data_IF_551743732667
#
_entry.id   IF_551743732667
#
_cell.length_a   1.000
_cell.length_b   1.000
_cell.length_c   1.000
_cell.angle_alpha   90.00
_cell.angle_beta   90.00
_cell.angle_gamma   90.00
#
_symmetry.space_group_name_H-M   'P 1'
#
loop_
_entity.id
_entity.type
_entity.pdbx_description
1 polymer ?
#
# COMPACT_ATOMS: atom_id res chain seq x y z
N UNK A 1 -26.58 2.46 -0.09
CA UNK A 1 -26.79 3.40 -1.24
C UNK A 1 -27.76 2.85 -2.12
N UNK A 2 -28.54 2.75 -3.08
CA UNK A 2 -28.39 1.85 -4.37
C UNK A 2 -27.58 2.43 -5.72
N UNK A 3 -26.83 1.38 -5.80
CA UNK A 3 -26.07 1.91 -6.99
C UNK A 3 -27.19 1.87 -8.66
N UNK A 4 -27.31 3.02 -9.29
CA UNK A 4 -27.97 3.09 -10.06
C UNK A 4 -27.20 1.90 -11.10
N UNK A 5 -27.90 0.88 -11.40
CA UNK A 5 -27.26 -0.34 -12.46
C UNK A 5 -26.89 0.43 -14.01
N UNK A 6 -26.98 1.82 -14.14
CA UNK A 6 -27.29 2.62 -15.88
C UNK A 6 -25.70 3.40 -15.62
N UNK A 7 -25.34 3.68 -14.71
CA UNK A 7 -23.88 4.70 -14.63
C UNK A 7 -22.96 3.63 -14.75
N UNK A 8 -21.73 4.02 -15.23
CA UNK A 8 -20.37 3.75 -14.64
C UNK A 8 -19.97 3.90 -13.44
N UNK A 9 -19.15 3.13 -12.63
CA UNK A 9 -18.84 3.28 -11.49
C UNK A 9 -17.61 4.51 -11.87
N UNK A 10 -17.70 4.91 -10.66
CA UNK A 10 -16.43 6.30 -10.58
C UNK A 10 -15.60 5.92 -9.53
N UNK A 11 -14.20 5.91 -10.16
CA UNK A 11 -13.26 5.58 -9.42
C UNK A 11 -12.48 6.51 -9.04
N UNK A 12 -11.64 6.58 -7.77
CA UNK A 12 -10.99 8.11 -7.35
C UNK A 12 -9.60 7.39 -7.82
N UNK A 13 -8.64 8.06 -8.24
CA UNK A 13 -7.29 7.76 -8.39
C UNK A 13 -6.23 8.53 -8.00
N UNK A 14 -5.22 8.45 -7.00
CA UNK A 14 -4.71 9.29 -6.33
C UNK A 14 -2.92 8.32 -6.98
N UNK A 15 -2.25 9.32 -8.07
CA UNK A 15 -1.22 9.12 -8.11
C UNK A 15 0.28 10.17 -7.59
N UNK A 16 1.34 9.35 -6.52
CA UNK A 16 1.97 10.13 -5.87
C UNK A 16 3.09 10.27 -6.91
N UNK A 17 3.96 11.27 -6.96
CA UNK A 17 4.74 11.46 -7.26
C UNK A 17 5.71 12.41 -7.06
N UNK A 18 7.43 12.36 -7.05
CA UNK A 18 8.73 13.43 -6.84
C UNK A 18 8.77 14.19 -8.25
N UNK A 19 8.36 13.63 -9.17
CA UNK A 19 8.26 14.50 -10.88
C UNK A 19 9.71 14.12 -11.30
N UNK A 20 10.48 12.77 -10.42
CA UNK A 20 12.00 12.50 -11.00
C UNK A 20 11.91 11.78 -12.60
N UNK A 21 10.89 11.03 -12.83
CA UNK A 21 10.32 10.14 -13.82
C UNK A 21 9.03 10.38 -14.76
N UNK A 22 9.40 11.97 -15.62
CA UNK A 22 8.60 12.32 -16.20
C UNK A 22 8.07 11.71 -17.12
N UNK A 23 8.49 10.65 -17.75
CA UNK A 23 7.94 9.34 -18.70
C UNK A 23 6.98 8.59 -18.19
N UNK A 24 7.59 7.93 -17.05
CA UNK A 24 7.26 7.10 -16.51
C UNK A 24 6.18 7.48 -16.05
N UNK A 25 5.46 8.37 -15.30
CA UNK A 25 4.29 9.40 -14.66
C UNK A 25 3.08 9.54 -15.77
N UNK A 26 4.42 9.70 -17.11
CA UNK A 26 2.79 10.08 -17.97
C UNK A 26 1.91 8.69 -18.53
N UNK A 27 3.28 7.63 -18.55
CA UNK A 27 2.36 6.41 -18.64
C UNK A 27 1.65 5.69 -17.72
N UNK A 28 1.97 5.94 -16.40
CA UNK A 28 0.60 6.12 -15.69
C UNK A 28 -0.29 6.74 -15.54
N UNK A 29 -0.30 7.77 -15.69
CA UNK A 29 -1.89 8.40 -16.09
C UNK A 29 -2.08 7.80 -17.55
N UNK A 30 -1.92 8.07 -18.23
CA UNK A 30 -2.54 7.11 -19.92
C UNK A 30 -2.95 6.17 -19.46
N UNK A 31 -2.46 5.14 -18.67
CA UNK A 31 -2.65 3.60 -18.26
C UNK A 31 -3.94 4.00 -18.03
N UNK A 32 -4.26 5.14 -17.08
CA UNK A 32 -5.47 4.93 -15.75
C UNK A 32 -6.69 5.64 -16.58
N UNK A 33 -6.11 7.42 -17.51
CA UNK A 33 -7.18 7.44 -18.55
C UNK A 33 -8.03 6.58 -19.69
N UNK A 34 -7.17 5.49 -20.14
CA UNK A 34 -7.08 4.49 -21.12
C UNK A 34 -8.34 3.33 -20.94
N UNK A 35 -8.80 3.20 -19.03
CA UNK A 35 -9.45 2.50 -18.33
C UNK A 35 -10.96 2.80 -18.94
N UNK A 36 -11.91 1.59 -19.40
CA UNK A 36 -12.85 1.71 -20.00
C UNK A 36 -14.26 0.65 -19.15
N UNK A 37 -15.33 1.32 -19.19
CA UNK A 37 -16.64 0.64 -18.02
C UNK A 37 -16.41 1.12 -16.99
N UNK A 38 -15.83 2.36 -16.65
CA UNK A 38 -15.64 3.09 -15.88
C UNK A 38 -14.88 4.95 -15.87
N UNK A 39 -15.55 5.13 -14.94
CA UNK A 39 -15.37 6.93 -14.68
C UNK A 39 -14.07 7.15 -14.00
N UNK A 40 -12.72 7.77 -14.51
CA UNK A 40 -12.35 7.71 -13.32
C UNK A 40 -11.71 9.59 -13.10
N UNK A 41 -11.60 9.47 -11.92
CA UNK A 41 -11.06 11.23 -11.29
C UNK A 41 -9.63 11.01 -10.46
N UNK A 42 -9.10 11.78 -11.38
CA UNK A 42 -7.87 11.23 -11.39
C UNK A 42 -6.78 12.67 -10.44
N UNK A 43 -6.20 12.46 -9.42
CA UNK A 43 -5.24 13.79 -8.89
C UNK A 43 -4.01 12.82 -8.67
N UNK A 44 -2.74 13.96 -9.51
CA UNK A 44 -1.61 13.76 -9.33
C UNK A 44 -0.84 14.33 -8.00
N UNK A 45 -0.18 13.97 -7.12
CA UNK A 45 0.06 14.45 -5.74
C UNK A 45 1.47 14.60 -6.06
N UNK A 46 2.35 15.75 -5.96
CA UNK A 46 3.72 16.29 -6.15
C UNK A 46 4.06 16.51 -4.70
N UNK A 47 4.93 15.44 -4.79
CA UNK A 47 5.44 15.62 -3.27
C UNK A 47 6.95 16.02 -3.24
N UNK A 48 7.07 17.22 -2.59
CA UNK A 48 7.94 18.57 -3.15
C UNK A 48 8.43 19.16 -4.07
N UNK A 49 7.32 18.53 -5.26
CA UNK A 49 7.46 19.06 -6.63
C UNK A 49 5.71 19.88 -7.14
N UNK A 50 6.14 20.71 -8.29
CA UNK A 50 4.60 21.31 -8.61
C UNK A 50 4.74 20.54 -9.81
N UNK A 51 3.53 19.95 -10.13
CA UNK A 51 3.01 19.14 -10.92
C UNK A 51 2.59 19.69 -12.23
N UNK A 52 2.67 20.13 -13.38
CA UNK A 52 3.27 20.73 -14.53
C UNK A 52 2.68 19.67 -15.42
N UNK A 53 1.81 20.21 -17.20
CA UNK A 53 2.00 19.73 -18.20
C UNK A 53 1.20 18.71 -17.85
N UNK A 54 0.04 18.47 -17.02
CA UNK A 54 -1.06 17.22 -16.75
C UNK A 54 -1.57 17.12 -18.20
N UNK A 55 -2.37 15.82 -17.95
CA UNK A 55 -3.57 16.10 -19.37
C UNK A 55 -4.58 16.43 -18.72
N UNK A 56 -5.67 16.82 -19.70
CA UNK A 56 -7.14 17.54 -19.35
C UNK A 56 -7.77 16.61 -18.79
N UNK A 57 -8.27 17.04 -17.29
CA UNK A 57 -9.49 16.04 -16.48
C UNK A 57 -8.28 15.39 -15.60
N UNK A 58 -6.67 15.69 -15.49
CA UNK A 58 -6.21 14.99 -14.35
C UNK A 58 -5.79 16.66 -13.52
N UNK A 59 -6.41 16.21 -12.50
CA UNK A 59 -5.84 17.22 -11.09
C UNK A 59 -4.19 17.60 -10.60
N UNK A 60 -4.22 18.57 -10.35
CA UNK A 60 -2.48 18.44 -9.29
C UNK A 60 -3.02 18.96 -8.50
N UNK A 61 -1.98 18.30 -7.40
CA UNK A 61 -1.83 18.90 -5.69
C UNK A 61 -0.25 18.88 -5.83
N UNK A 62 0.11 20.15 -5.20
CA UNK A 62 1.49 20.64 -5.09
C UNK A 62 1.71 20.26 -3.41
N UNK A 63 2.43 19.81 -2.87
CA UNK A 63 2.69 19.84 -1.81
C UNK A 63 4.69 20.03 -0.99
N UNK A 64 4.78 21.36 -0.75
CA UNK A 64 5.93 22.20 -0.79
C UNK A 64 6.92 21.45 -0.57
N UNK A 65 6.72 20.10 0.04
CA UNK A 65 8.31 19.94 0.67
C UNK A 65 7.42 18.18 0.33
N UNK A 66 8.38 17.29 0.79
CA UNK A 66 8.21 15.55 0.40
C UNK A 66 7.20 15.12 2.08
N UNK A 67 6.36 14.85 2.24
CA UNK A 67 5.88 14.52 3.40
C UNK A 67 5.80 12.76 3.38
N UNK A 68 6.99 12.40 2.66
CA UNK A 68 6.40 11.21 2.54
C UNK A 68 5.49 10.17 1.54
N UNK A 69 5.40 8.96 1.73
CA UNK A 69 5.07 7.98 0.68
C UNK A 69 2.89 8.28 1.77
N UNK A 70 3.04 7.70 2.96
CA UNK A 70 1.61 7.81 3.47
C UNK A 70 0.92 9.17 3.35
N UNK A 71 1.42 10.09 3.35
CA UNK A 71 0.89 11.79 4.03
C UNK A 71 0.46 12.07 2.22
N UNK A 72 1.74 12.03 1.74
CA UNK A 72 1.43 12.04 0.54
C UNK A 72 0.14 11.33 -0.66
N UNK A 73 0.06 10.13 -0.61
CA UNK A 73 -1.69 9.81 -0.85
C UNK A 73 -2.25 10.27 0.08
N UNK A 74 -2.30 10.33 1.06
CA UNK A 74 -3.37 10.88 1.95
C UNK A 74 -3.85 12.21 1.33
N UNK A 75 -2.87 13.12 1.06
CA UNK A 75 -3.40 14.39 0.71
C UNK A 75 -4.16 14.32 -1.03
N UNK A 76 -4.27 13.19 -1.59
CA UNK A 76 -4.70 13.02 -2.77
C UNK A 76 -6.02 12.73 -2.67
N UNK A 77 -6.44 12.21 -1.61
CA UNK A 77 -7.80 11.51 -1.40
C UNK A 77 -9.16 12.72 -1.26
N UNK A 78 -8.99 13.77 -0.83
CA UNK A 78 -10.17 14.42 -0.49
C UNK A 78 -10.47 15.90 -1.94
N UNK A 79 -9.24 15.75 -3.06
CA UNK A 79 -9.49 16.51 -4.16
C UNK A 79 -9.87 15.26 -5.65
N UNK A 80 -10.42 13.87 -5.11
CA UNK A 80 -11.08 12.86 -5.85
C UNK A 80 -12.21 12.66 -5.49
N UNK A 81 -13.52 11.83 -6.11
CA UNK A 81 -14.27 11.25 -5.94
C UNK A 81 -14.09 9.91 -6.44
N UNK A 82 -15.83 9.29 -5.80
CA UNK A 82 -15.47 7.94 -6.23
C UNK A 82 -15.70 7.32 -4.92
N UNK A 83 -16.38 5.90 -5.11
CA UNK A 83 -16.67 4.88 -3.86
C UNK A 83 -15.14 3.96 -3.49
N UNK A 84 -14.46 3.73 -4.53
CA UNK A 84 -13.21 3.11 -4.78
C UNK A 84 -12.49 3.95 -4.64
N UNK A 85 -11.06 3.61 -4.01
CA UNK A 85 -9.55 4.79 -3.92
C UNK A 85 -8.93 3.88 -4.90
N UNK A 86 -8.20 3.89 -5.84
CA UNK A 86 -7.30 3.64 -6.51
C UNK A 86 -6.14 4.08 -6.41
N UNK A 87 -5.30 3.79 -5.52
CA UNK A 87 -3.28 4.31 -5.61
C UNK A 87 -2.48 3.37 -6.12
N UNK A 88 -2.13 4.58 -7.23
CA UNK A 88 -1.09 4.10 -8.34
C UNK A 88 0.39 4.63 -8.43
N UNK A 89 1.73 3.95 -7.76
CA UNK A 89 2.78 4.55 -8.29
C UNK A 89 2.77 5.06 -9.59
N UNK A 90 3.80 6.19 -9.55
CA UNK A 90 4.41 6.98 -10.81
C UNK A 90 4.93 6.31 -11.60
N UNK A 91 5.59 4.99 -11.24
CA UNK A 91 6.16 4.12 -12.52
C UNK A 91 5.63 2.85 -12.81
N UNK A 92 3.98 2.89 -11.90
CA UNK A 92 3.46 1.89 -12.79
C UNK A 92 2.75 2.36 -13.70
N UNK A 93 1.64 0.79 -13.71
CA UNK A 93 0.91 1.09 -15.32
C UNK A 93 -0.20 -0.01 -15.34
N UNK A 94 -1.04 -0.10 -16.02
CA UNK A 94 -2.50 -0.50 -15.95
C UNK A 94 -2.24 -1.36 -17.63
N UNK A 95 -1.81 -2.64 -18.16
CA UNK A 95 -2.02 -2.74 -19.35
C UNK A 95 -3.03 -3.25 -19.72
N UNK A 96 -3.97 -3.87 -19.03
CA UNK A 96 -5.94 -3.94 -18.96
C UNK A 96 -6.16 -3.05 -18.93
N UNK A 97 -6.88 -2.30 -20.05
CA UNK A 97 -8.03 -1.34 -20.14
C UNK A 97 -9.85 -2.01 -19.63
N UNK A 98 -9.72 -2.65 -19.31
CA UNK A 98 -10.92 -3.09 -18.10
C UNK A 98 -10.09 -3.69 -16.76
N UNK A 99 -9.47 -3.36 -16.46
CA UNK A 99 -8.77 -3.55 -15.01
C UNK A 99 -9.39 -2.42 -14.06
N UNK A 100 -10.15 -1.82 -14.17
CA UNK A 100 -10.51 -1.09 -12.91
C UNK A 100 -12.33 -1.29 -13.20
N UNK A 101 -12.49 -1.17 -14.29
CA UNK A 101 -14.13 -2.32 -14.14
C UNK A 101 -13.89 -3.12 -13.64
N UNK A 102 -12.80 -4.58 -13.67
CA UNK A 102 -13.13 -5.63 -12.98
C UNK A 102 -12.80 -5.59 -11.63
N UNK A 103 -11.98 -4.35 -11.08
CA UNK A 103 -11.73 -4.55 -9.82
C UNK A 103 -13.67 -3.89 -9.23
N UNK A 104 -13.60 -2.96 -9.81
CA UNK A 104 -15.49 -2.43 -9.05
C UNK A 104 -16.03 -3.25 -9.24
N UNK A 105 -16.00 -4.38 -10.13
CA UNK A 105 -17.15 -5.91 -10.33
C UNK A 105 -16.44 -6.37 -9.38
N UNK A 106 -15.42 -6.94 -8.59
CA UNK A 106 -15.55 -7.66 -6.97
C UNK A 106 -15.77 -7.26 -5.92
N UNK A 107 -15.63 -5.72 -6.29
CA UNK A 107 -16.26 -5.01 -4.89
C UNK A 107 -17.52 -5.04 -4.72
N UNK A 108 -18.63 -4.54 -6.00
CA UNK A 108 -19.93 -5.32 -5.94
C UNK A 108 -20.06 -6.53 -5.67
N UNK A 109 -19.48 -7.37 -5.90
CA UNK A 109 -19.87 -9.14 -6.15
C UNK A 109 -19.62 -9.80 -4.29
N UNK A 110 -18.62 -9.18 -3.61
CA UNK A 110 -18.13 -9.64 -2.05
C UNK A 110 -18.07 -8.59 -1.73
N UNK A 111 -19.37 -7.91 -1.13
CA UNK A 111 -19.37 -7.26 0.45
C UNK A 111 -18.34 -7.56 1.40
N UNK A 112 -17.77 -8.30 1.73
CA UNK A 112 -16.74 -8.80 2.55
C UNK A 112 -15.52 -7.94 2.07
N UNK A 113 -15.24 -8.02 0.91
CA UNK A 113 -13.97 -7.51 0.48
C UNK A 113 -13.73 -5.99 0.44
N UNK A 114 -12.71 -6.11 1.35
CA UNK A 114 -11.82 -4.55 1.85
C UNK A 114 -10.93 -4.06 0.82
N UNK A 115 -9.63 -4.58 0.30
CA UNK A 115 -9.01 -4.13 -0.46
C UNK A 115 -8.67 -4.92 -1.60
N UNK A 116 -8.15 -4.60 -2.59
CA UNK A 116 -7.38 -5.56 -3.73
C UNK A 116 -6.09 -5.21 -3.78
N UNK A 117 -5.01 -5.91 -3.74
CA UNK A 117 -3.71 -5.65 -4.56
C UNK A 117 -3.68 -6.71 -6.10
N UNK A 118 -3.62 -5.86 -6.61
CA UNK A 118 -3.21 -6.57 -8.38
C UNK A 118 -1.73 -7.56 -8.18
N UNK A 119 -1.55 -8.88 -8.86
CA UNK A 119 0.01 -9.38 -9.14
C UNK A 119 0.58 -8.08 -9.47
N UNK A 120 1.74 -7.92 -9.31
CA UNK A 120 2.61 -6.96 -10.21
C UNK A 120 3.97 -7.88 -10.82
N UNK A 121 3.88 -7.43 -11.91
CA UNK A 121 5.03 -7.59 -12.44
C UNK A 121 6.17 -6.80 -13.47
N UNK A 122 7.33 -7.65 -13.91
CA UNK A 122 7.98 -6.33 -14.83
C UNK A 122 7.70 -6.44 -15.96
N UNK A 123 7.22 -4.85 -16.73
CA UNK A 123 7.13 -5.17 -18.22
C UNK A 123 8.20 -5.48 -19.03
N UNK A 124 9.38 -5.52 -18.76
CA UNK A 124 10.35 -6.28 -19.15
C UNK A 124 10.59 -8.04 -19.29
N UNK A 125 9.71 -8.58 -18.77
CA UNK A 125 10.18 -10.22 -18.22
C UNK A 125 10.89 -10.33 -17.06
N UNK A 126 11.41 -9.49 -16.34
CA UNK A 126 12.25 -10.21 -15.04
C UNK A 126 11.52 -10.49 -13.82
N UNK A 127 11.96 -11.31 -13.09
CA UNK A 127 11.46 -12.02 -11.95
C UNK A 127 10.84 -11.09 -11.43
N UNK A 128 9.60 -10.78 -10.92
CA UNK A 128 9.24 -10.17 -9.32
C UNK A 128 9.51 -10.29 -8.36
N UNK A 129 10.27 -9.71 -7.39
CA UNK A 129 10.73 -9.87 -5.99
C UNK A 129 9.25 -10.31 -5.36
N UNK A 130 10.00 -11.31 -4.30
CA UNK A 130 9.16 -11.95 -3.78
C UNK A 130 8.07 -11.71 -2.81
N UNK A 131 8.51 -9.57 -2.29
CA UNK A 131 8.31 -9.41 -1.98
C UNK A 131 6.89 -8.30 -2.30
N UNK A 132 6.71 -8.29 -3.57
CA UNK A 132 5.76 -8.31 -4.23
C UNK A 132 3.92 -9.21 -4.30
N UNK A 133 4.32 -10.08 -3.68
CA UNK A 133 3.23 -11.25 -2.93
C UNK A 133 3.18 -11.16 -1.99
N UNK A 134 1.27 -10.54 -1.07
CA UNK A 134 1.60 -10.31 -0.10
C UNK A 134 1.17 -11.44 0.99
N UNK A 135 2.09 -12.56 1.18
CA UNK A 135 1.92 -13.34 1.77
C UNK A 135 3.33 -13.82 2.27
N UNK A 136 3.12 -14.76 3.85
CA UNK A 136 4.39 -15.27 4.47
C UNK A 136 4.77 -16.21 3.33
N UNK A 137 4.14 -16.91 3.01
CA UNK A 137 4.77 -18.13 1.80
C UNK A 137 4.77 -17.82 0.59
N UNK A 138 5.52 -17.74 -0.39
CA UNK A 138 5.04 -16.64 -1.53
C UNK A 138 3.88 -17.97 -2.23
N UNK A 139 4.70 -19.23 -2.18
CA UNK A 139 4.06 -19.93 -3.05
C UNK A 139 4.01 -19.77 -4.76
N UNK A 140 3.02 -20.21 -5.34
CA UNK A 140 2.71 -19.60 -7.12
C UNK A 140 2.26 -18.07 -6.64
N UNK A 141 2.71 -17.25 -7.26
CA UNK A 141 2.01 -16.06 -7.78
C UNK A 141 0.58 -16.16 -8.35
N UNK A 142 0.85 -16.93 -9.18
CA UNK A 142 -0.24 -16.90 -10.12
C UNK A 142 -1.50 -17.46 -9.12
N UNK A 143 -1.37 -17.14 -7.84
CA UNK A 143 -2.43 -18.17 -7.22
C UNK A 143 -3.46 -16.58 -6.21
N UNK A 144 -4.06 -16.79 -6.45
CA UNK A 144 -5.15 -15.49 -5.38
C UNK A 144 -5.30 -16.08 -4.23
N UNK A 145 -5.92 -15.31 -3.38
CA UNK A 145 -5.90 -15.45 -2.20
C UNK A 145 -6.09 -14.32 -0.45
N UNK A 146 -6.39 -14.52 0.11
CA UNK A 146 -6.24 -13.34 1.49
C UNK A 146 -4.75 -12.77 1.50
N UNK A 147 -4.45 -11.30 1.63
CA UNK A 147 -3.52 -10.83 1.83
C UNK A 147 -2.95 -10.68 3.50
N UNK A 148 -2.27 -10.74 3.51
CA UNK A 148 -1.60 -10.31 4.99
C UNK A 148 -0.31 -9.29 4.70
N UNK A 149 -0.11 -9.06 4.05
CA UNK A 149 0.83 -7.78 3.69
C UNK A 149 0.19 -7.29 2.67
N UNK A 150 1.28 -5.80 2.38
CA UNK A 150 0.59 -5.51 1.28
C UNK A 150 1.82 -4.71 0.42
N UNK A 151 1.70 -4.77 -1.37
CA UNK A 151 2.77 -3.74 -2.28
C UNK A 151 1.68 -2.57 -2.56
N UNK A 152 2.45 -1.71 -1.64
CA UNK A 152 1.48 -0.24 -2.19
C UNK A 152 1.02 0.10 -3.27
N UNK A 153 1.99 -0.18 -4.41
CA UNK A 153 2.18 0.38 -5.72
C UNK A 153 1.00 0.35 -6.79
N UNK A 154 0.20 -0.62 -6.38
CA UNK A 154 -1.07 -0.46 -7.01
C UNK A 154 -1.99 -1.31 -5.86
N UNK A 155 -3.33 -0.09 -5.67
CA UNK A 155 -4.02 -0.58 -4.71
C UNK A 155 -5.32 -0.21 -4.86
N UNK A 156 -6.60 -0.99 -4.77
CA UNK A 156 -7.69 -0.61 -4.67
C UNK A 156 -8.27 -1.08 -3.08
N UNK A 157 -8.97 0.08 -2.64
CA UNK A 157 -9.98 0.20 -1.06
C UNK A 157 -11.25 1.16 -1.15
N UNK A 158 -12.36 0.03 -0.63
CA UNK A 158 -13.31 0.91 -0.33
C UNK A 158 -13.11 2.64 0.41
N UNK A 159 -13.61 3.43 0.15
CA UNK A 159 -12.97 4.97 0.24
C UNK A 159 -13.59 4.96 1.98
N UNK A 160 -15.00 4.27 1.90
CA UNK A 160 -15.54 4.40 3.06
C UNK A 160 -14.79 3.85 4.46
N UNK A 161 -14.43 2.36 4.06
CA UNK A 161 -13.52 2.05 4.79
C UNK A 161 -11.93 2.36 5.08
N UNK A 162 -11.60 2.97 3.99
CA UNK A 162 -10.36 3.89 3.95
C UNK A 162 -10.57 5.11 5.07
N UNK A 163 -11.38 5.77 5.10
CA UNK A 163 -11.68 6.35 5.93
C UNK A 163 -11.79 6.32 7.63
N UNK A 164 -12.61 5.23 7.44
CA UNK A 164 -13.55 4.69 9.11
C UNK A 164 -11.74 3.94 10.01
N UNK A 165 -11.03 3.36 8.83
CA UNK A 165 -9.85 3.02 9.65
C UNK A 165 -8.63 3.85 9.83
N UNK A 166 -8.79 5.19 9.32
CA UNK A 166 -8.18 6.54 9.58
C UNK A 166 -6.93 6.85 8.63
N UNK A 167 -7.06 6.50 6.97
CA UNK A 167 -5.82 6.23 5.78
C UNK A 167 -5.07 5.63 6.06
N UNK A 168 -3.87 6.21 5.15
CA UNK A 168 -2.27 5.86 5.14
C UNK A 168 -1.61 6.36 6.74
N UNK A 169 -1.07 5.61 7.17
CA UNK A 169 -0.43 5.96 8.61
C UNK A 169 0.75 7.45 8.35
N UNK A 170 0.28 9.11 8.09
CA UNK A 170 1.39 9.39 7.80
C UNK A 170 2.60 9.77 8.40
N UNK A 171 3.01 9.68 9.90
CA UNK A 171 3.95 9.45 10.59
C UNK A 171 4.82 8.53 10.12
N UNK A 172 4.89 7.61 9.69
CA UNK A 172 5.39 6.71 8.94
C UNK A 172 6.42 7.30 7.67
N UNK A 173 6.11 7.85 6.77
CA UNK A 173 6.80 8.39 6.07
C UNK A 173 7.12 7.35 5.07
N UNK A 174 8.32 6.67 4.89
CA UNK A 174 8.13 5.65 3.99
C UNK A 174 8.19 3.94 5.04
N UNK A 175 8.08 2.93 4.48
CA UNK A 175 8.05 1.21 4.65
C UNK A 175 7.11 1.15 5.82
N UNK A 176 6.45 0.23 5.62
CA UNK A 176 5.78 -0.67 6.82
C UNK A 176 4.42 0.20 6.72
N UNK A 177 3.81 0.86 5.61
CA UNK A 177 2.59 1.47 5.63
C UNK A 177 1.24 0.67 5.34
N UNK A 178 1.96 0.29 4.27
CA UNK A 178 0.58 -1.10 3.67
C UNK A 178 0.58 -2.45 4.49
N UNK A 179 1.34 -2.90 5.50
CA UNK A 179 1.05 -3.37 6.79
C UNK A 179 0.46 -2.89 7.77
N UNK A 180 0.84 -2.05 7.94
CA UNK A 180 -0.72 -0.99 8.85
C UNK A 180 -1.82 -1.17 8.26
N UNK A 181 -2.25 -0.63 6.92
CA UNK A 181 -3.33 -0.75 6.24
C UNK A 181 -3.87 -2.13 6.32
N UNK A 182 -3.21 -3.12 5.78
CA UNK A 182 -3.77 -4.35 6.10
C UNK A 182 -4.78 -4.94 7.51
N UNK A 183 -3.50 -4.36 8.12
CA UNK A 183 -4.16 -4.92 9.32
C UNK A 183 -4.82 -4.77 9.92
N UNK A 184 -5.59 -2.91 9.89
CA UNK A 184 -6.42 -2.37 9.80
C UNK A 184 -7.51 -2.64 9.25
N UNK A 185 -7.65 -3.37 7.53
CA UNK A 185 -8.64 -3.77 7.14
C UNK A 185 -9.17 -5.17 7.85
N UNK A 186 -8.50 -5.95 8.11
CA UNK A 186 -8.77 -7.28 9.06
C UNK A 186 -9.51 -6.54 9.92
N UNK A 187 -8.87 -5.65 11.08
CA UNK A 187 -9.39 -5.71 12.27
C UNK A 187 -11.16 -4.90 11.93
N UNK A 188 -11.24 -3.98 11.04
CA UNK A 188 -12.27 -3.73 10.57
C UNK A 188 -13.25 -4.67 10.09
N UNK A 189 -12.93 -5.82 9.67
CA UNK A 189 -14.14 -7.00 9.62
C UNK A 189 -13.62 -7.64 7.87
N UNK A 190 -13.22 -6.96 7.19
CA UNK A 190 -12.99 -7.01 5.92
C UNK A 190 -12.35 -7.92 5.15
N UNK A 191 -11.52 -8.43 4.46
CA UNK A 191 -10.59 -9.40 3.88
C UNK A 191 -10.12 -8.28 2.97
N UNK A 192 -9.04 -8.12 3.10
CA UNK A 192 -7.95 -7.69 1.86
C UNK A 192 -7.64 -8.92 1.01
N UNK A 193 -7.72 -8.79 -0.16
CA UNK A 193 -7.43 -9.67 -1.35
C UNK A 193 -5.97 -9.71 -2.24
N UNK A 194 -5.47 -10.53 -2.66
CA UNK A 194 -4.64 -10.44 -3.47
C UNK A 194 -5.21 -11.45 -5.00
N UNK A 195 -5.30 -10.15 -5.77
CA UNK A 195 -6.16 -10.60 -6.92
C UNK A 195 -4.98 -10.88 -8.03
N UNK A 196 -4.83 -12.38 -8.30
CA UNK A 196 -3.17 -12.57 -8.77
C UNK A 196 -3.81 -12.90 -10.57
N UNK A 197 -4.96 -12.57 -10.99
CA UNK A 197 -5.51 -12.41 -12.56
C UNK A 197 -5.55 -11.31 -12.56
N UNK A 198 -5.74 -10.55 -12.03
CA UNK A 198 -5.47 -8.70 -12.26
C UNK A 198 -3.69 -8.13 -12.57
N UNK A 199 -3.59 -7.70 -13.64
CA UNK A 199 -2.14 -7.37 -13.73
C UNK A 199 -2.13 -6.21 -13.39
N UNK A 200 -0.51 -5.53 -12.89
CA UNK A 200 -0.49 -4.00 -12.80
C UNK A 200 0.89 -4.02 -13.01
N UNK A 201 1.48 -3.56 -13.74
CA UNK A 201 3.02 -3.32 -14.13
C UNK A 201 3.65 -2.29 -13.35
N UNK A 202 4.91 -2.81 -12.85
CA UNK A 202 6.30 -1.58 -12.06
C UNK A 202 7.44 -2.30 -12.46
N UNK A 203 8.12 -1.45 -12.46
CA UNK A 203 9.93 -2.09 -13.30
C UNK A 203 10.41 -2.77 -11.93
N UNK A 204 10.75 -4.00 -12.29
CA UNK A 204 12.19 -4.22 -11.09
C UNK A 204 12.88 -3.35 -10.61
N UNK A 205 13.08 -2.09 -9.87
CA UNK A 205 14.44 -1.55 -9.29
C UNK A 205 14.80 -2.53 -8.22
N UNK A 206 16.04 -2.49 -8.08
CA UNK A 206 16.87 -2.75 -6.78
C UNK A 206 16.51 -1.43 -5.88
N UNK A 207 16.15 -1.64 -4.75
CA UNK A 207 15.86 -0.45 -3.64
C UNK A 207 17.31 -0.56 -3.26
N UNK A 208 18.07 0.87 -3.91
CA UNK A 208 19.10 0.89 -3.16
C UNK A 208 19.01 0.82 -1.14
N UNK A 209 19.62 0.33 -0.53
CA UNK A 209 19.50 0.10 0.58
C UNK A 209 20.11 1.08 1.47
N UNK A 210 19.90 2.23 1.49
CA UNK A 210 20.58 3.18 2.05
C UNK A 210 20.41 3.02 3.45
N UNK A 211 21.26 3.38 4.40
CA UNK A 211 21.16 3.53 6.22
C UNK A 211 19.76 4.20 6.53
N UNK A 212 19.05 5.08 6.02
CA UNK A 212 17.74 5.55 5.92
C UNK A 212 16.81 4.43 5.97
N UNK A 213 16.59 3.32 4.75
CA UNK A 213 16.24 2.27 4.69
C UNK A 213 15.84 1.83 6.02
N UNK A 214 16.96 1.10 6.28
CA UNK A 214 17.43 0.38 7.74
C UNK A 214 16.79 1.02 8.55
N UNK A 215 17.03 2.28 9.09
CA UNK A 215 16.69 2.76 10.31
C UNK A 215 15.01 2.98 10.69
N UNK A 216 14.25 3.42 9.01
CA UNK A 216 13.10 3.89 8.71
C UNK A 216 11.95 2.33 8.73
N UNK A 217 12.56 1.28 8.60
CA UNK A 217 12.36 -0.12 9.02
C UNK A 217 12.22 -0.53 10.32
N UNK A 218 13.34 -0.86 10.72
CA UNK A 218 13.17 -0.80 12.45
C UNK A 218 12.19 0.03 13.13
N UNK A 219 12.15 1.33 12.82
CA UNK A 219 11.42 2.00 13.57
C UNK A 219 9.93 1.96 13.52
N UNK A 220 9.44 2.06 11.82
CA UNK A 220 7.92 1.66 11.75
C UNK A 220 7.80 0.30 12.60
N UNK A 221 8.64 -0.41 12.15
CA UNK A 221 8.27 -1.87 13.08
C UNK A 221 7.68 -1.77 14.16
N UNK A 222 8.36 -0.87 15.05
CA UNK A 222 7.87 -0.66 16.37
C UNK A 222 6.33 -0.25 16.27
N UNK A 223 6.42 0.82 16.04
CA UNK A 223 5.13 1.73 15.68
C UNK A 223 4.11 0.90 14.79
N UNK A 224 4.47 0.22 14.15
CA UNK A 224 3.53 -0.81 13.84
C UNK A 224 2.75 -1.65 14.91
N UNK A 225 3.68 -2.50 15.29
CA UNK A 225 3.55 -3.30 16.60
C UNK A 225 2.86 -2.63 17.88
N UNK A 226 3.24 -1.37 18.19
CA UNK A 226 2.29 -0.14 18.72
C UNK A 226 0.75 0.00 18.80
N UNK A 227 0.97 0.42 17.62
CA UNK A 227 -0.38 0.77 16.92
C UNK A 227 -1.18 -0.16 16.84
N UNK A 228 -1.00 -1.75 16.61
CA UNK A 228 -1.90 -2.69 16.15
C UNK A 228 -2.20 -3.71 16.96
N UNK A 229 -1.58 -4.14 17.46
CA UNK A 229 -0.87 -5.41 18.12
C UNK A 229 -1.64 -5.58 19.60
N UNK A 230 -2.19 -5.96 20.18
CA UNK A 230 -2.14 -6.16 21.96
C UNK A 230 -1.26 -6.14 22.38
N UNK A 231 -0.45 -5.84 23.39
CA UNK A 231 0.19 -5.24 24.22
C UNK A 231 1.39 -6.84 24.41
N UNK A 232 0.39 -7.82 24.74
CA UNK A 232 1.30 -8.96 24.76
C UNK A 232 2.05 -9.15 23.74
N UNK A 233 1.81 -9.18 22.36
CA UNK A 233 1.97 -9.47 21.05
C UNK A 233 3.06 -8.35 20.86
N UNK A 234 3.40 -7.05 21.40
CA UNK A 234 4.50 -6.41 20.94
C UNK A 234 6.04 -7.16 21.30
N UNK A 235 6.00 -7.48 22.38
CA UNK A 235 7.77 -7.80 22.64
C UNK A 235 8.09 -9.11 21.68
N UNK A 236 6.77 -10.19 21.63
CA UNK A 236 7.40 -10.77 20.31
C UNK A 236 7.58 -10.35 19.21
N UNK A 237 6.64 -10.05 18.44
CA UNK A 237 6.82 -9.40 17.40
C UNK A 237 8.20 -8.56 17.06
N UNK A 238 8.63 -7.44 18.06
CA UNK A 238 9.68 -6.84 17.65
C UNK A 238 11.23 -7.79 18.11
N UNK A 239 10.86 -8.75 19.21
CA UNK A 239 12.27 -9.71 19.46
C UNK A 239 12.13 -10.53 17.95
N UNK A 240 10.88 -11.32 17.24
CA UNK A 240 10.88 -11.71 15.86
C UNK A 240 12.14 -10.67 14.89
N UNK A 241 11.62 -9.75 14.50
CA UNK A 241 12.19 -9.20 14.16
C UNK A 241 13.81 -8.57 14.46
N UNK A 242 13.78 -8.17 15.39
CA UNK A 242 15.30 -8.16 15.82
C UNK A 242 16.24 -9.33 15.63
N UNK A 243 15.89 -10.62 16.07
CA UNK A 243 16.40 -12.24 15.34
C UNK A 243 16.35 -12.61 14.10
N UNK A 244 15.31 -11.92 13.24
CA UNK A 244 15.62 -12.02 12.17
C UNK A 244 16.39 -11.40 11.29
N UNK A 245 16.33 -9.73 11.56
CA UNK A 245 17.65 -8.62 11.04
C UNK A 245 19.17 -9.29 11.50
N UNK A 246 19.38 -9.71 13.13
CA UNK A 246 20.46 -10.19 13.09
C UNK A 246 21.57 -11.63 12.61
N UNK A 247 20.29 -12.19 11.91
CA UNK A 247 20.97 -13.49 11.30
C UNK A 247 20.63 -12.91 9.68
N UNK A 248 20.25 -12.20 8.89
CA UNK A 248 20.36 -11.65 8.12
C UNK A 248 21.17 -10.78 7.51
N UNK A 249 21.23 -9.41 8.14
CA UNK A 249 22.00 -8.78 8.20
C UNK A 249 23.22 -8.33 8.37
N UNK A 250 24.31 -8.32 7.31
CA UNK A 250 25.74 -8.95 8.08
C UNK A 250 27.11 -7.43 7.42
N UNK A 251 25.99 -5.99 7.03
CA UNK A 251 26.79 -5.08 7.29
C UNK A 251 26.21 -4.53 8.25
N UNK A 252 27.67 -4.08 9.12
CA UNK A 252 27.91 -3.42 10.06
C UNK A 252 27.01 -1.66 10.39
N UNK A 253 27.57 -1.32 9.24
CA UNK A 253 26.43 0.32 9.10
C UNK A 253 25.16 -0.29 9.28
N UNK A 254 24.58 -0.93 8.28
CA UNK A 254 23.15 -1.50 8.20
C UNK A 254 22.68 -1.47 9.62
N UNK A 255 23.44 -2.47 10.01
CA UNK A 255 22.53 -2.93 11.47
C UNK A 255 22.89 -1.82 12.88
N UNK A 256 23.59 -0.87 12.19
CA UNK A 256 23.97 0.08 13.38
C UNK A 256 22.38 1.14 12.89
N UNK A 257 22.48 1.73 11.79
CA UNK A 257 21.45 2.24 11.53
C UNK A 257 20.21 1.28 11.63
N UNK A 258 19.93 0.08 11.49
CA UNK A 258 18.67 -0.32 12.45
C UNK A 258 18.12 -0.29 13.50
N UNK A 259 19.31 -0.52 14.61
CA UNK A 259 19.47 -0.68 15.91
C UNK A 259 18.71 0.87 16.16
N UNK A 260 19.70 1.61 15.60
CA UNK A 260 18.92 3.46 15.68
C UNK A 260 17.82 3.65 15.32
N UNK A 261 17.20 2.86 14.39
CA UNK A 261 15.97 3.03 14.35
C UNK A 261 15.05 2.26 15.27
N UNK A 262 15.37 1.66 15.52
CA UNK A 262 14.73 0.57 16.92
C UNK A 262 14.36 1.41 18.01
N UNK A 263 15.76 2.07 18.43
CA UNK A 263 15.98 2.97 19.64
C UNK A 263 15.03 3.83 19.58
N UNK A 264 14.74 4.71 18.44
CA UNK A 264 14.18 5.74 17.84
C UNK A 264 12.45 5.08 17.97
N UNK A 265 12.21 4.23 17.72
CA UNK A 265 10.65 3.46 17.38
C UNK A 265 10.70 3.00 19.06
N UNK A 266 11.42 2.85 20.17
CA UNK A 266 11.02 2.70 21.30
C UNK A 266 10.90 4.03 22.36
N UNK A 267 11.18 4.54 22.14
CA UNK A 267 11.84 6.38 22.53
C UNK A 267 10.15 7.11 21.94
N UNK A 268 10.40 7.01 21.08
CA UNK A 268 8.92 7.82 20.34
C UNK A 268 7.49 7.24 19.96
N UNK A 269 6.39 7.25 20.84
CA UNK A 269 5.34 6.36 20.06
C UNK A 269 4.30 6.95 19.51
N UNK A 270 4.52 5.85 18.76
CA UNK A 270 3.24 6.07 17.13
C UNK A 270 1.41 7.00 17.90
N UNK A 271 1.09 7.85 17.03
CA UNK A 271 -0.32 8.15 17.21
C UNK A 271 -1.44 7.07 16.84
N UNK A 272 -2.42 7.17 16.96
CA UNK A 272 -3.66 6.46 16.85
C UNK A 272 -3.53 4.84 16.85
N UNK A 273 -3.13 4.91 18.49
CA UNK A 273 -3.20 3.32 18.89
C UNK A 273 -4.84 2.49 19.01
N UNK A 274 -4.62 1.43 18.00
CA UNK A 274 -6.00 0.94 17.88
C UNK A 274 -5.38 -0.31 17.69
N UNK A 275 -5.63 -1.02 18.38
CA UNK A 275 -5.06 -2.51 18.84
C UNK A 275 -5.60 -3.70 18.61
N UNK A 276 -5.96 -4.21 18.02
CA UNK A 276 -6.50 -5.00 17.18
C UNK A 276 -7.00 -6.33 17.82
N UNK A 277 -8.55 -6.55 17.55
CA UNK A 277 -9.29 -7.80 18.54
C UNK A 277 -8.61 -9.73 18.46
N UNK A 278 -8.79 -9.71 19.21
CA UNK A 278 -7.81 -11.35 18.93
C UNK A 278 -8.59 -12.46 18.13
N UNK A 279 -10.12 -12.04 18.01
CA UNK A 279 -10.23 -12.74 16.49
C UNK A 279 -9.74 -12.46 14.66
N UNK A 280 -9.24 -11.23 14.84
CA UNK A 280 -8.57 -10.39 13.76
C UNK A 280 -6.68 -11.37 13.92
N UNK A 281 -6.45 -11.38 14.88
CA UNK A 281 -4.99 -12.38 14.88
C UNK A 281 -5.42 -14.17 14.67
N UNK A 282 -6.31 -14.39 15.02
CA UNK A 282 -6.89 -15.63 14.68
C UNK A 282 -7.07 -15.52 13.25
N UNK A 283 -7.42 -14.92 12.51
CA UNK A 283 -8.35 -14.31 11.09
C UNK A 283 -6.96 -14.66 10.41
N UNK A 284 -6.15 -13.85 10.81
CA UNK A 284 -4.60 -13.67 10.23
C UNK A 284 -3.73 -14.88 10.09
N UNK A 285 -3.98 -15.50 11.08
CA UNK A 285 -3.21 -16.91 11.59
C UNK A 285 -4.01 -17.52 10.62
N UNK A 286 -5.04 -18.10 10.20
CA UNK A 286 -5.53 -18.84 9.58
C UNK A 286 -5.12 -18.58 8.17
N UNK A 287 -4.93 -17.32 8.10
CA UNK A 287 -4.56 -17.10 6.41
C UNK A 287 -2.70 -16.93 5.98
N UNK A 288 -2.48 -17.69 6.90
CA UNK A 288 -1.10 -17.81 6.79
C UNK A 288 0.23 -17.20 7.29
N UNK A 289 -0.41 -16.08 7.77
CA UNK A 289 0.80 -15.16 8.53
C UNK A 289 -0.06 -14.62 10.07
N UNK A 290 0.33 -15.48 10.70
CA UNK A 290 0.40 -14.81 12.70
C UNK A 290 0.87 -13.08 12.62
N UNK A 291 0.11 -12.11 13.05
CA UNK A 291 0.94 -11.07 13.30
C UNK A 291 2.21 -10.63 14.08
N UNK A 292 2.55 -11.65 14.31
CA UNK A 292 4.11 -11.91 15.02
C UNK A 292 5.29 -11.52 14.11
N UNK A 293 5.07 -12.26 12.63
CA UNK A 293 5.96 -12.17 11.96
C UNK A 293 5.51 -11.25 10.67
#
# INVERSE_FOLDING_TARGET
MIVNPTEAPTIAVVILTMGRRPADLRRAIDSVLDQRGVNVDVVVVGNGWLPVDLPTGVQGCHLPENLGIPAGRNAGVPLVKGDLLFFLDDDASLPDQMFLRTVAGRFVADPALGLIQPRVVDPTGLPAPSRWVPRLRVGDPGEPGPATALWEGAVAIRRQLFAAIGGWPDEFFYAHEGIDLVWRVWDAGFVPWYAADLIANHPVIDPARHEVYYRMNARNRVWLARRNLPTVLEPLYIGTWVGLTVARVHDRAALRAWFGGLAEGLRVKPTGRRAMKWRTVWAMTKAGRPPVI
#
